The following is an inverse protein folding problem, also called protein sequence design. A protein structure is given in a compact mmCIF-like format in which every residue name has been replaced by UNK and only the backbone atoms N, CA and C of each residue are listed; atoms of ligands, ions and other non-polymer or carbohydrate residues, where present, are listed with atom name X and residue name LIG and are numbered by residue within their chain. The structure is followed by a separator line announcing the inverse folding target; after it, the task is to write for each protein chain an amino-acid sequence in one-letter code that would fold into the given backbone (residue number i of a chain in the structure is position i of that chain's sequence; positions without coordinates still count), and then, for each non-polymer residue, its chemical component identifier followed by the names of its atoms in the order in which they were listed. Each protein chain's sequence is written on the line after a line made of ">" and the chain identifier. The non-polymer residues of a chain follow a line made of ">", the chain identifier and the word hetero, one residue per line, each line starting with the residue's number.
data_IF_719758216572
#
_entry.id   IF_719758216572
#
_cell.length_a   1.000
_cell.length_b   1.000
_cell.length_c   1.000
_cell.angle_alpha   90.00
_cell.angle_beta   90.00
_cell.angle_gamma   90.00
#
_symmetry.space_group_name_H-M   'P 1'
#
loop_
_entity.id
_entity.type
_entity.pdbx_description
1 polymer ?
#
# COMPACT_ATOMS: atom_id res chain seq x y z
N UNK A 1 0.03 17.50 -0.38
CA UNK A 1 -0.75 17.88 1.12
C UNK A 1 -1.90 16.70 0.34
N UNK A 2 -1.87 15.70 1.71
CA UNK A 2 -2.86 15.01 1.48
C UNK A 2 -4.32 15.23 2.26
N UNK A 3 -5.43 15.28 1.91
CA UNK A 3 -6.59 15.77 2.45
C UNK A 3 -7.89 14.68 2.82
N UNK A 4 -7.68 13.86 1.79
CA UNK A 4 -8.59 12.49 1.71
C UNK A 4 -7.69 11.45 1.70
N UNK A 5 -8.19 10.70 2.91
CA UNK A 5 -7.32 9.22 2.94
C UNK A 5 -8.03 8.52 2.99
N UNK A 6 -8.19 7.14 2.38
CA UNK A 6 -9.12 5.79 2.58
C UNK A 6 -8.26 4.40 3.17
N UNK A 7 -8.77 3.80 3.92
CA UNK A 7 -8.29 2.92 4.57
C UNK A 7 -9.24 1.42 4.60
N UNK A 8 -8.67 0.35 3.97
CA UNK A 8 -9.30 -0.60 3.95
C UNK A 8 -9.23 -1.15 5.52
N UNK A 9 -10.78 -1.47 5.78
CA UNK A 9 -11.08 -1.82 6.77
C UNK A 9 -11.29 -3.35 7.16
N UNK A 10 -11.29 -4.51 7.86
CA UNK A 10 -11.55 -5.80 7.87
C UNK A 10 -11.76 -6.10 9.40
N UNK A 11 -11.93 -7.57 9.37
CA UNK A 11 -12.26 -8.08 10.89
C UNK A 11 -10.84 -8.74 11.65
N UNK A 12 -9.65 -8.62 10.87
CA UNK A 12 -8.39 -9.30 11.57
C UNK A 12 -7.38 -8.23 12.66
N UNK A 13 -6.77 -8.67 13.35
CA UNK A 13 -5.99 -8.08 13.94
C UNK A 13 -4.97 -6.81 13.56
N UNK A 14 -4.51 -7.21 12.08
CA UNK A 14 -4.08 -6.88 11.44
C UNK A 14 -4.47 -5.43 10.94
N UNK A 15 -5.36 -5.38 10.72
CA UNK A 15 -6.32 -4.47 10.62
C UNK A 15 -6.44 -3.27 11.48
N UNK A 16 -6.02 -3.45 12.78
CA UNK A 16 -5.81 -2.54 14.15
C UNK A 16 -4.91 -1.51 13.37
N UNK A 17 -3.58 -2.31 13.09
CA UNK A 17 -2.44 -1.84 12.57
C UNK A 17 -2.62 -0.47 11.93
N UNK A 18 -2.83 -1.33 10.67
CA UNK A 18 -3.64 -0.43 9.77
C UNK A 18 -4.48 1.15 10.02
N UNK A 19 -5.26 0.65 10.91
CA UNK A 19 -5.79 1.69 11.15
C UNK A 19 -5.64 2.62 11.74
N UNK A 20 -4.65 1.98 12.86
CA UNK A 20 -3.91 3.78 13.80
C UNK A 20 -2.39 4.13 13.11
N UNK A 21 -2.02 3.73 11.86
CA UNK A 21 -1.65 4.02 10.89
C UNK A 21 -2.04 4.92 10.04
N UNK A 22 -3.03 4.74 10.11
CA UNK A 22 -3.85 5.93 8.82
C UNK A 22 -4.65 6.80 9.41
N UNK A 23 -4.90 6.49 11.01
CA UNK A 23 -5.29 7.37 12.21
C UNK A 23 -4.07 8.77 11.84
N UNK A 24 -3.39 8.44 12.47
CA UNK A 24 -1.72 9.18 12.46
C UNK A 24 -1.46 9.52 11.42
N UNK A 25 -1.77 9.43 10.22
CA UNK A 25 -1.38 10.16 8.95
C UNK A 25 -2.29 11.02 8.85
N UNK A 26 -3.85 10.82 9.39
CA UNK A 26 -4.52 11.65 9.11
C UNK A 26 -4.90 12.90 9.84
N UNK A 27 -4.50 12.59 11.60
CA UNK A 27 -3.54 13.40 11.89
C UNK A 27 -2.75 14.32 11.65
N UNK A 28 -1.76 14.34 11.26
CA UNK A 28 -0.65 14.53 10.53
C UNK A 28 -0.90 15.95 9.70
N UNK A 29 -1.97 15.02 8.42
CA UNK A 29 -1.79 16.24 7.41
C UNK A 29 -3.32 17.03 7.45
N UNK A 30 -3.59 16.84 8.83
CA UNK A 30 -5.22 17.16 8.85
C UNK A 30 -6.46 17.11 7.87
N UNK A 31 -6.40 15.54 7.64
CA UNK A 31 -6.87 14.84 6.44
C UNK A 31 -8.19 14.20 6.87
N UNK A 32 -9.30 14.46 6.23
CA UNK A 32 -10.39 13.07 5.96
C UNK A 32 -9.81 11.72 6.52
N UNK A 33 -10.70 10.63 7.07
CA UNK A 33 -10.06 9.16 6.64
C UNK A 33 -11.23 8.63 6.67
N UNK A 34 -11.65 8.17 5.40
CA UNK A 34 -12.45 7.14 5.06
C UNK A 34 -12.24 5.83 5.46
N UNK A 35 -13.25 5.14 6.08
CA UNK A 35 -12.92 3.43 6.30
C UNK A 35 -13.68 2.60 5.63
N UNK A 36 -13.18 1.61 4.56
CA UNK A 36 -14.17 1.02 3.72
C UNK A 36 -13.89 -0.29 4.19
N UNK A 37 -15.16 -1.39 4.60
CA UNK A 37 -15.38 -2.50 5.07
C UNK A 37 -15.84 -3.43 3.56
N UNK A 38 -15.19 -4.20 3.28
CA UNK A 38 -15.77 -4.77 1.76
C UNK A 38 -16.82 -5.95 2.78
N UNK A 39 -17.87 -6.29 2.22
CA UNK A 39 -18.80 -6.89 2.34
C UNK A 39 -18.92 -8.69 1.51
N UNK A 40 -18.14 -9.64 1.82
CA UNK A 40 -17.96 -10.65 0.51
C UNK A 40 -19.28 -11.38 0.18
N UNK A 41 -19.75 -11.28 -0.92
CA UNK A 41 -20.66 -11.39 -1.98
C UNK A 41 -20.05 -13.19 -2.21
N UNK A 42 -21.33 -13.90 -1.70
CA UNK A 42 -21.82 -15.41 -2.09
C UNK A 42 -21.62 -15.54 -3.58
N UNK A 43 -20.25 -16.16 -3.88
CA UNK A 43 -19.85 -16.39 -5.22
C UNK A 43 -20.13 -18.11 -5.31
N UNK A 44 -20.95 -18.57 -5.89
CA UNK A 44 -21.09 -20.16 -5.67
C UNK A 44 -21.05 -20.67 -7.38
N UNK A 45 -20.45 -21.57 -7.41
CA UNK A 45 -20.36 -22.78 -8.18
C UNK A 45 -21.58 -23.14 -8.44
N UNK A 46 -21.86 -23.08 -10.01
CA UNK A 46 -23.70 -23.63 -10.06
C UNK A 46 -24.42 -24.82 -9.79
N UNK A 47 -23.11 -25.44 -9.81
CA UNK A 47 -23.28 -26.85 -8.99
C UNK A 47 -23.88 -26.92 -7.64
N UNK A 48 -23.29 -26.19 -6.72
CA UNK A 48 -23.61 -25.76 -5.44
C UNK A 48 -24.62 -25.14 -5.16
N UNK A 49 -25.05 -24.26 -5.93
CA UNK A 49 -26.07 -23.31 -5.91
C UNK A 49 -27.10 -24.12 -6.34
N UNK A 50 -27.82 -24.74 -6.31
CA UNK A 50 -28.59 -25.41 -7.04
C UNK A 50 -29.16 -26.53 -5.12
N UNK A 51 -28.19 -26.71 -4.81
CA UNK A 51 -28.56 -27.28 -3.32
C UNK A 51 -28.61 -26.12 -2.24
N UNK A 52 -27.96 -24.90 -2.38
CA UNK A 52 -28.25 -23.89 -1.03
C UNK A 52 -30.04 -23.51 -0.86
N UNK A 53 -30.36 -23.47 0.00
CA UNK A 53 -31.40 -23.04 0.86
C UNK A 53 -31.51 -21.52 0.97
N UNK A 54 -32.76 -20.75 0.56
CA UNK A 54 -32.95 -19.60 0.75
C UNK A 54 -32.46 -18.91 2.36
N UNK A 55 -32.72 -19.89 3.02
CA UNK A 55 -32.56 -19.87 4.42
C UNK A 55 -30.90 -19.61 4.90
N UNK A 56 -30.31 -20.68 4.47
CA UNK A 56 -28.93 -20.79 4.52
C UNK A 56 -28.47 -19.59 3.48
N UNK A 57 -28.75 -19.11 2.28
CA UNK A 57 -28.06 -17.92 1.73
C UNK A 57 -28.09 -16.83 2.64
N UNK A 58 -29.63 -16.44 3.16
CA UNK A 58 -29.62 -15.48 4.03
C UNK A 58 -29.08 -15.33 5.14
N UNK A 59 -28.62 -16.79 6.20
CA UNK A 59 -27.79 -16.67 7.26
C UNK A 59 -26.20 -16.58 6.99
N UNK A 60 -25.79 -16.75 5.87
CA UNK A 60 -24.24 -16.08 5.13
C UNK A 60 -24.17 -14.92 5.05
N UNK A 61 -25.77 -14.37 4.21
CA UNK A 61 -25.45 -12.61 4.21
C UNK A 61 -25.40 -11.75 5.72
N UNK A 62 -26.40 -12.31 6.34
CA UNK A 62 -26.14 -11.79 7.40
C UNK A 62 -25.06 -11.59 8.76
N UNK A 63 -24.71 -12.95 8.50
CA UNK A 63 -23.28 -13.24 9.16
C UNK A 63 -22.35 -12.47 8.61
N UNK A 64 -21.90 -11.92 7.47
CA UNK A 64 -21.19 -11.40 6.70
C UNK A 64 -20.99 -9.77 6.99
N UNK A 65 -22.51 -9.63 6.81
CA UNK A 65 -22.98 -7.81 7.54
C UNK A 65 -22.69 -7.72 8.89
N UNK A 66 -22.74 -9.14 9.80
CA UNK A 66 -22.27 -8.96 11.13
C UNK A 66 -20.64 -8.44 11.75
N UNK A 67 -19.81 -9.32 10.85
CA UNK A 67 -18.50 -8.89 10.72
C UNK A 67 -18.07 -7.75 10.21
N UNK A 68 -18.84 -7.32 8.99
CA UNK A 68 -18.46 -5.93 8.55
C UNK A 68 -18.97 -4.79 9.83
N UNK A 69 -19.93 -4.71 10.04
CA UNK A 69 -20.15 -3.89 11.04
C UNK A 69 -19.30 -3.92 12.77
N UNK A 70 -18.81 -5.07 12.34
CA UNK A 70 -17.87 -5.43 13.84
C UNK A 70 -16.55 -5.06 13.73
N UNK A 71 -16.58 -4.52 12.26
CA UNK A 71 -14.96 -4.16 11.65
C UNK A 71 -15.40 -3.06 11.93
N UNK A 72 -16.39 -1.93 11.47
CA UNK A 72 -16.10 -1.07 11.52
C UNK A 72 -16.65 0.10 12.69
N UNK A 73 -17.33 -0.93 13.55
CA UNK A 73 -17.81 -0.62 14.88
C UNK A 73 -16.20 -0.26 15.46
N UNK A 74 -15.52 -1.25 15.28
CA UNK A 74 -13.93 -1.23 15.77
C UNK A 74 -13.00 -0.08 15.30
N UNK A 75 -13.19 0.51 13.89
CA UNK A 75 -12.90 1.58 12.99
C UNK A 75 -13.55 2.87 13.94
N UNK A 76 -14.51 2.71 14.06
CA UNK A 76 -15.43 4.38 14.72
C UNK A 76 -14.82 4.40 16.24
N UNK A 77 -14.37 3.12 16.69
CA UNK A 77 -14.47 3.33 18.28
C UNK A 77 -12.97 3.87 18.07
N UNK A 78 -12.52 3.63 17.25
CA UNK A 78 -10.44 3.98 17.15
C UNK A 78 -10.20 5.54 16.87
N UNK A 79 -11.08 5.48 15.80
CA UNK A 79 -11.46 7.18 14.97
C UNK A 79 -11.31 8.08 15.97
N UNK A 80 -13.17 7.80 17.13
CA UNK A 80 -13.58 8.84 17.85
C UNK A 80 -12.63 9.33 18.82
N UNK A 81 -11.82 8.50 19.23
CA UNK A 81 -11.02 8.71 20.22
C UNK A 81 -9.69 9.59 20.05
N UNK A 82 -9.74 9.61 18.93
CA UNK A 82 -8.68 10.71 18.03
C UNK A 82 -9.22 11.94 17.60
N UNK A 83 -8.64 12.85 17.25
CA UNK A 83 -9.46 14.35 16.61
C UNK A 83 -9.19 14.20 15.82
N UNK A 84 -9.80 13.50 15.09
CA UNK A 84 -9.99 13.37 13.26
C UNK A 84 -11.72 13.13 12.42
N UNK A 85 -11.74 14.16 11.45
CA UNK A 85 -12.79 13.92 10.68
C UNK A 85 -12.67 12.14 10.00
N UNK A 86 -13.71 11.64 9.84
CA UNK A 86 -14.23 10.30 9.26
C UNK A 86 -15.13 10.19 9.43
N UNK A 87 -15.38 9.25 8.15
CA UNK A 87 -16.52 8.30 7.98
C UNK A 87 -16.44 7.15 7.39
N UNK A 88 -17.65 6.22 7.29
CA UNK A 88 -17.59 4.55 6.98
C UNK A 88 -18.22 4.53 5.66
N UNK A 89 -17.80 3.42 5.45
CA UNK A 89 -18.60 3.06 3.40
C UNK A 89 -18.29 1.60 3.47
N UNK A 90 -19.12 0.73 3.05
CA UNK A 90 -19.25 -0.48 2.50
C UNK A 90 -19.81 -0.78 1.21
N UNK A 91 -18.76 -1.56 0.71
CA UNK A 91 -19.67 -2.24 -0.63
C UNK A 91 -19.28 -3.74 -0.37
N UNK A 92 -19.92 -4.26 -1.62
CA UNK A 92 -20.53 -5.77 -1.84
C UNK A 92 -19.79 -6.23 -2.70
N UNK A 93 -18.62 -7.17 -2.95
CA UNK A 93 -18.28 -7.57 -4.02
C UNK A 93 -17.82 -9.13 -3.57
N UNK A 94 -17.59 -10.15 -5.02
CA UNK A 94 -16.66 -11.39 -4.86
C UNK A 94 -15.58 -10.97 -4.89
N UNK A 95 -14.70 -11.92 -4.11
CA UNK A 95 -12.90 -11.73 -3.74
C UNK A 95 -12.27 -11.03 -4.82
N UNK A 96 -12.82 -11.42 -6.37
CA UNK A 96 -11.94 -10.88 -7.72
C UNK A 96 -12.10 -9.48 -7.82
N UNK A 97 -13.63 -8.73 -7.23
CA UNK A 97 -13.98 -7.73 -7.34
C UNK A 97 -13.12 -6.67 -6.49
N UNK A 98 -12.62 -7.16 -5.41
CA UNK A 98 -12.44 -6.72 -4.12
C UNK A 98 -11.50 -5.68 -4.56
N UNK A 99 -10.61 -5.81 -5.50
CA UNK A 99 -9.38 -4.81 -5.66
C UNK A 99 -9.88 -3.16 -6.34
N UNK A 100 -10.75 -3.85 -7.18
CA UNK A 100 -11.38 -2.81 -8.22
C UNK A 100 -12.02 -1.82 -7.21
N UNK A 101 -13.13 -2.69 -6.81
CA UNK A 101 -14.28 -1.44 -5.56
C UNK A 101 -13.14 -0.91 -4.84
N UNK A 102 -12.30 -1.30 -3.68
CA UNK A 102 -11.07 -0.58 -3.29
C UNK A 102 -10.50 1.09 -4.53
N UNK A 103 -9.89 0.13 -5.27
CA UNK A 103 -9.39 1.14 -6.40
C UNK A 103 -10.50 2.01 -6.54
N UNK A 104 -11.58 2.11 -7.13
CA UNK A 104 -12.27 2.71 -7.47
C UNK A 104 -12.70 3.73 -6.32
N UNK A 105 -12.87 3.61 -5.21
CA UNK A 105 -13.33 4.16 -3.81
C UNK A 105 -11.95 5.33 -3.48
N UNK A 106 -10.60 4.41 -3.91
CA UNK A 106 -9.25 5.27 -3.83
C UNK A 106 -9.50 6.28 -4.53
N UNK A 107 -10.29 6.47 -5.74
CA UNK A 107 -10.08 7.50 -6.80
C UNK A 107 -10.56 8.95 -6.47
N UNK A 108 -11.33 8.92 -5.41
CA UNK A 108 -12.04 10.15 -4.75
C UNK A 108 -10.45 10.46 -3.23
N UNK A 109 -9.26 9.50 -3.39
CA UNK A 109 -8.68 9.62 -1.96
C UNK A 109 -7.71 9.84 -2.73
N UNK A 110 -6.41 10.95 -1.80
CA UNK A 110 -4.69 11.30 -2.29
C UNK A 110 -4.07 10.24 -1.74
N UNK A 111 -4.52 9.48 -0.53
CA UNK A 111 -3.64 8.45 -0.49
C UNK A 111 -4.93 6.74 0.09
N UNK A 112 -4.47 5.65 -0.48
CA UNK A 112 -5.07 4.55 -0.27
C UNK A 112 -4.51 3.51 0.45
N UNK A 113 -4.90 3.28 1.79
CA UNK A 113 -4.15 2.55 2.48
C UNK A 113 -4.81 1.18 3.02
N UNK A 114 -3.93 -0.13 2.47
CA UNK A 114 -4.13 -1.45 2.21
C UNK A 114 -3.44 -2.57 3.24
N UNK A 115 -4.24 -2.92 3.45
CA UNK A 115 -2.87 -4.18 4.67
C UNK A 115 -1.79 -5.23 3.45
N UNK A 116 -1.05 -5.90 4.18
CA UNK A 116 -0.16 -6.91 3.43
C UNK A 116 -0.85 -8.00 3.70
N UNK A 117 -0.77 -8.62 2.38
CA UNK A 117 -1.74 -10.33 2.82
C UNK A 117 -0.54 -11.04 4.30
N UNK A 118 -1.94 -11.23 4.92
CA UNK A 118 -0.77 -12.55 6.38
C UNK A 118 -0.97 -13.83 5.39
N UNK A 119 -0.47 -14.22 5.30
CA UNK A 119 -0.14 -16.23 4.81
C UNK A 119 -1.01 -17.07 5.52
N UNK A 120 -1.21 -16.34 6.91
CA UNK A 120 -1.39 -17.25 7.63
C UNK A 120 -3.28 -17.22 8.05
N UNK A 121 -3.66 -16.21 7.09
CA UNK A 121 -5.30 -16.33 7.21
C UNK A 121 -5.60 -17.25 6.30
N UNK A 122 -7.02 -17.40 7.37
CA UNK A 122 -7.95 -18.34 6.22
C UNK A 122 -8.74 -17.71 5.14
N UNK A 123 -8.99 -16.84 5.48
CA UNK A 123 -9.67 -15.63 4.38
C UNK A 123 -8.78 -15.28 3.12
N UNK A 124 -8.84 -15.19 2.19
CA UNK A 124 -8.18 -14.99 1.25
C UNK A 124 -8.74 -13.19 1.36
N UNK A 125 -7.18 -12.39 1.56
CA UNK A 125 -6.97 -11.08 1.29
C UNK A 125 -6.88 -10.30 0.29
N UNK A 126 -7.44 -9.48 0.34
CA UNK A 126 -6.78 -8.62 -0.78
C UNK A 126 -5.69 -8.67 -1.22
N UNK A 127 -5.67 -8.98 -2.49
CA UNK A 127 -3.99 -8.53 -3.74
C UNK A 127 -3.50 -7.61 -3.46
N UNK A 128 -2.57 -7.22 -3.30
CA UNK A 128 -2.17 -5.24 -3.22
C UNK A 128 -1.44 -5.11 -4.49
N UNK A 129 -1.27 -6.14 -5.68
CA UNK A 129 -0.64 -5.76 -6.56
C UNK A 129 -2.22 -5.34 -7.39
N UNK A 130 -2.97 -6.71 -7.21
CA UNK A 130 -4.47 -5.55 -7.98
C UNK A 130 -4.64 -5.00 -7.43
N UNK A 131 -5.02 -4.32 -6.32
CA UNK A 131 -5.31 -2.20 -6.05
C UNK A 131 -4.10 -1.82 -6.73
N UNK A 132 -3.02 -2.00 -6.59
CA UNK A 132 -1.67 -1.19 -7.19
C UNK A 132 -2.05 -0.89 -9.04
N UNK A 133 -2.60 -1.96 -9.18
CA UNK A 133 -2.66 -1.82 -10.82
C UNK A 133 -3.96 -1.49 -10.96
N UNK A 134 -5.14 -1.57 -10.16
CA UNK A 134 -6.24 -0.55 -10.34
C UNK A 134 -6.26 1.11 -9.68
N UNK A 135 -5.75 0.95 -8.99
CA UNK A 135 -5.21 2.09 -8.12
C UNK A 135 -5.28 3.95 -9.49
N UNK A 136 -6.12 4.89 -9.28
CA UNK A 136 -5.62 6.17 -10.12
C UNK A 136 -4.83 6.85 -9.19
N UNK A 137 -3.68 6.34 -8.11
CA UNK A 137 -3.74 7.14 -7.14
C UNK A 137 -2.59 6.16 -5.96
N UNK A 138 -1.73 6.71 -5.15
CA UNK A 138 -0.76 6.08 -4.40
C UNK A 138 -1.47 5.03 -3.58
N UNK A 139 -0.90 4.08 -3.46
CA UNK A 139 -1.15 2.95 -2.84
C UNK A 139 -0.35 2.76 -0.86
N UNK A 140 -0.59 3.07 -0.15
CA UNK A 140 0.13 2.30 0.94
C UNK A 140 -0.55 0.99 1.24
N UNK A 141 0.86 0.39 1.54
CA UNK A 141 0.53 -1.08 1.61
C UNK A 141 1.55 -1.19 3.67
N UNK A 142 0.57 -1.81 4.30
CA UNK A 142 1.03 -1.49 6.09
C UNK A 142 1.66 -3.09 6.03
N UNK A 143 2.55 -3.60 6.61
CA UNK A 143 2.68 -5.05 6.97
C UNK A 143 1.95 -5.70 7.80
N UNK A 144 1.27 -6.97 7.80
CA UNK A 144 0.83 -7.16 8.70
C UNK A 144 1.36 -7.86 10.37
N UNK A 145 2.46 -8.38 9.83
CA UNK A 145 3.41 -8.07 11.15
C UNK A 145 3.81 -6.73 11.91
N UNK A 146 4.27 -6.69 13.52
CA UNK A 146 4.72 -5.77 13.88
C UNK A 146 3.99 -4.76 14.17
N UNK A 147 4.09 -3.06 14.81
CA UNK A 147 3.44 -1.99 14.70
C UNK A 147 4.56 -0.93 14.02
N UNK A 148 4.14 -0.42 12.61
CA UNK A 148 5.04 0.76 12.27
C UNK A 148 5.27 1.66 12.86
N UNK A 149 6.56 2.28 12.60
CA UNK A 149 6.69 3.46 13.34
C UNK A 149 5.71 4.69 13.57
N UNK A 150 5.55 5.35 14.28
CA UNK A 150 4.54 6.59 14.72
C UNK A 150 4.56 7.61 13.76
N UNK A 151 5.72 7.86 13.00
CA UNK A 151 6.43 8.74 12.63
C UNK A 151 6.99 8.24 11.28
N UNK A 152 7.03 8.65 9.91
CA UNK A 152 7.74 8.73 8.84
C UNK A 152 8.51 9.60 9.38
N UNK A 153 9.81 9.06 9.40
CA UNK A 153 10.94 9.64 9.66
C UNK A 153 12.40 9.57 8.70
N UNK A 154 12.79 8.48 8.43
CA UNK A 154 13.31 7.93 7.35
C UNK A 154 13.01 7.38 6.39
N UNK A 155 13.19 7.93 5.15
CA UNK A 155 12.41 7.51 3.81
C UNK A 155 13.83 6.57 2.93
N UNK A 156 13.01 5.32 2.78
CA UNK A 156 14.10 5.16 1.27
C UNK A 156 12.94 5.24 0.16
N UNK A 157 13.83 6.04 -0.83
CA UNK A 157 13.05 5.96 -2.54
C UNK A 157 14.03 4.39 -3.33
N UNK A 158 13.02 3.66 -3.52
CA UNK A 158 13.53 3.29 -4.72
C UNK A 158 13.49 3.79 -6.02
N UNK A 159 14.57 3.82 -6.50
CA UNK A 159 14.58 4.89 -8.22
C UNK A 159 15.32 3.64 -9.23
N UNK A 160 14.72 3.93 -9.69
CA UNK A 160 14.67 2.84 -11.31
C UNK A 160 14.81 4.23 -12.62
N UNK A 161 14.21 5.44 -12.38
CA UNK A 161 14.32 6.51 -13.73
C UNK A 161 12.90 5.81 -14.86
N UNK A 162 12.59 5.13 -14.46
CA UNK A 162 10.83 4.77 -14.38
C UNK A 162 9.33 5.58 -14.44
N UNK A 163 8.82 5.61 -15.11
CA UNK A 163 7.42 6.60 -15.04
C UNK A 163 6.84 6.57 -13.44
N UNK A 164 6.60 4.81 -12.80
CA UNK A 164 5.82 4.66 -11.95
C UNK A 164 7.18 4.85 -10.72
N UNK A 165 8.21 4.77 -10.76
CA UNK A 165 9.39 5.72 -9.52
C UNK A 165 8.96 6.99 -9.57
N UNK A 166 8.83 8.15 -11.15
CA UNK A 166 8.63 9.33 -10.94
C UNK A 166 7.68 9.55 -10.27
N UNK A 167 6.27 8.89 -10.38
CA UNK A 167 4.78 8.84 -9.82
C UNK A 167 4.88 8.81 -8.31
N UNK A 168 5.25 7.91 -8.09
CA UNK A 168 6.10 7.44 -6.62
C UNK A 168 6.40 8.24 -5.62
N UNK A 169 7.35 9.01 -6.03
CA UNK A 169 7.99 10.15 -5.92
C UNK A 169 7.34 11.40 -5.83
N UNK A 170 6.49 11.93 -6.62
CA UNK A 170 5.64 12.75 -6.69
C UNK A 170 5.06 12.75 -5.71
N UNK A 171 3.88 11.07 -5.89
CA UNK A 171 2.97 10.94 -4.82
C UNK A 171 3.31 11.07 -3.67
N UNK A 172 4.45 10.64 -3.00
CA UNK A 172 4.75 10.85 -1.77
C UNK A 172 5.81 11.90 -1.25
N UNK A 173 5.50 13.10 -1.90
CA UNK A 173 6.02 14.54 -1.27
C UNK A 173 5.68 14.94 -0.25
N UNK A 174 4.26 14.85 0.19
CA UNK A 174 3.81 15.47 1.54
C UNK A 174 4.35 14.72 2.96
N UNK A 175 5.04 13.20 2.50
CA UNK A 175 5.94 12.79 3.60
C UNK A 175 7.23 12.94 3.62
N UNK A 176 7.78 13.11 1.91
CA UNK A 176 9.29 13.27 2.14
C UNK A 176 9.57 14.74 2.48
N UNK A 177 8.91 15.97 2.66
CA UNK A 177 8.40 17.11 3.32
C UNK A 177 9.05 17.23 5.05
N UNK A 178 8.43 16.38 5.18
CA UNK A 178 8.73 15.49 7.05
C UNK A 178 9.47 14.96 7.03
N UNK A 179 9.88 14.11 6.62
CA UNK A 179 11.15 13.28 6.94
C UNK A 179 12.04 13.88 7.39
N UNK A 180 13.40 13.07 8.30
CA UNK A 180 14.38 13.84 8.75
C UNK A 180 15.65 12.91 7.78
N UNK A 181 15.14 11.88 7.47
CA UNK A 181 16.53 11.74 6.58
C UNK A 181 15.72 11.04 4.88
N UNK A 182 15.82 11.48 3.96
CA UNK A 182 15.26 10.66 2.67
C UNK A 182 16.33 10.28 1.85
N UNK A 183 16.46 8.85 1.76
CA UNK A 183 18.12 8.27 0.45
C UNK A 183 17.50 7.47 -0.20
N UNK A 184 17.82 8.36 -1.79
CA UNK A 184 17.54 7.66 -2.59
C UNK A 184 18.24 6.49 -3.32
N UNK A 185 18.11 4.98 -3.50
CA UNK A 185 18.93 4.17 -3.62
C UNK A 185 18.49 3.19 -4.81
N UNK A 186 19.99 3.86 -6.04
CA UNK A 186 19.63 3.21 -7.18
C UNK A 186 20.43 1.79 -7.11
N UNK A 187 19.60 0.55 -7.31
CA UNK A 187 20.10 -0.70 -7.63
C UNK A 187 20.27 -1.13 -8.36
N UNK A 188 21.49 -1.58 -9.23
CA UNK A 188 22.06 -2.01 -10.06
C UNK A 188 21.71 -1.59 -11.60
N UNK A 189 21.87 -0.08 -11.55
CA UNK A 189 21.67 0.33 -12.61
C UNK A 189 22.01 0.19 -14.14
N UNK A 190 21.14 0.46 -14.80
CA UNK A 190 22.13 0.41 -16.48
C UNK A 190 22.99 1.34 -17.03
N UNK A 191 23.89 1.17 -16.97
CA UNK A 191 25.13 1.86 -17.36
C UNK A 191 24.82 2.90 -18.84
N UNK A 192 23.41 2.37 -19.72
CA UNK A 192 22.73 2.80 -20.62
C UNK A 192 21.78 3.66 -20.72
N UNK A 193 21.40 4.52 -20.86
CA UNK A 193 20.40 5.72 -21.43
C UNK A 193 19.43 6.26 -20.67
N UNK A 194 19.21 5.45 -19.72
CA UNK A 194 17.80 5.75 -18.37
C UNK A 194 18.54 6.94 -17.12
N UNK A 195 19.84 6.58 -16.81
CA UNK A 195 20.46 6.91 -16.04
C UNK A 195 21.48 8.33 -15.75
N UNK A 196 21.84 8.25 -16.99
CA UNK A 196 22.77 9.08 -17.26
C UNK A 196 24.30 8.99 -16.81
N UNK A 197 25.10 9.60 -16.53
CA UNK A 197 26.67 9.41 -16.29
C UNK A 197 26.40 8.97 -14.55
N UNK A 198 25.97 9.83 -13.73
CA UNK A 198 25.64 9.62 -12.51
C UNK A 198 23.93 9.08 -12.26
N UNK A 199 23.86 7.97 -11.74
CA UNK A 199 22.42 7.61 -11.35
C UNK A 199 22.17 7.83 -10.14
N UNK A 200 21.19 8.63 -10.63
CA UNK A 200 20.00 9.44 -9.27
C UNK A 200 20.76 10.63 -8.98
N UNK A 201 21.65 11.33 -9.75
CA UNK A 201 22.04 12.26 -9.08
C UNK A 201 20.94 13.58 -9.96
N UNK A 202 20.04 13.18 -10.81
CA UNK A 202 18.93 14.10 -11.47
C UNK A 202 17.57 14.47 -10.54
N UNK A 203 17.28 12.99 -9.72
CA UNK A 203 16.42 12.99 -8.92
C UNK A 203 16.95 13.39 -7.57
N UNK A 204 17.89 13.37 -7.11
CA UNK A 204 18.28 13.85 -6.14
C UNK A 204 18.78 15.25 -6.37
N UNK A 205 19.03 16.25 -7.25
CA UNK A 205 18.74 17.69 -7.58
C UNK A 205 17.31 18.16 -7.48
N UNK A 206 16.55 17.05 -8.06
CA UNK A 206 15.06 17.49 -8.19
C UNK A 206 14.34 17.54 -6.35
N UNK A 207 14.81 16.64 -5.92
CA UNK A 207 14.54 16.60 -4.27
C UNK A 207 14.76 17.76 -3.65
N UNK A 208 16.33 18.26 -3.92
CA UNK A 208 17.10 19.30 -3.21
C UNK A 208 16.14 20.51 -3.55
N UNK A 209 16.10 20.73 -4.71
CA UNK A 209 14.75 21.96 -5.11
C UNK A 209 13.70 21.83 -4.44
N UNK A 210 12.89 20.99 -4.34
CA UNK A 210 12.02 20.97 -3.01
C UNK A 210 12.06 20.83 -1.61
N UNK A 211 13.44 21.54 -1.11
CA UNK A 211 13.75 21.56 0.04
C UNK A 211 14.18 20.30 0.61
N UNK A 212 14.33 19.18 0.21
CA UNK A 212 14.38 17.72 1.05
C UNK A 212 15.84 17.72 0.73
N UNK A 213 16.31 17.44 2.04
CA UNK A 213 17.85 16.70 1.91
C UNK A 213 18.10 15.21 2.15
N UNK A 214 18.82 15.22 0.73
CA UNK A 214 18.78 13.63 0.21
C UNK A 214 19.89 12.90 -0.12
N UNK A 215 20.32 12.03 0.54
CA UNK A 215 21.49 10.83 0.34
C UNK A 215 21.24 10.24 -0.72
N UNK A 216 22.19 9.91 -2.28
CA UNK A 216 21.62 9.21 -3.20
C UNK A 216 23.46 8.24 -2.93
N UNK A 217 22.54 7.08 -3.23
CA UNK A 217 23.09 5.78 -3.00
C UNK A 217 23.02 4.88 -4.48
N UNK A 218 24.40 4.21 -4.58
CA UNK A 218 24.48 2.92 -5.82
C UNK A 218 25.08 1.58 -4.89
N UNK A 219 23.83 0.75 -5.22
CA UNK A 219 23.76 -0.41 -4.60
C UNK A 219 24.15 -1.49 -5.89
N UNK A 220 25.29 -1.83 -5.59
CA UNK A 220 25.66 -3.16 -6.63
C UNK A 220 25.55 -4.58 -5.76
N UNK A 221 24.62 -4.92 -6.40
CA UNK A 221 23.79 -6.14 -5.67
C UNK A 221 23.99 -7.73 -6.63
N UNK A 222 25.69 -7.95 -6.69
CA UNK A 222 25.73 -9.25 -7.33
C UNK A 222 25.11 -10.65 -6.74
N UNK A 223 24.45 -11.04 -7.77
CA UNK A 223 23.72 -12.74 -7.46
C UNK A 223 22.66 -12.36 -6.44
N UNK A 224 21.94 -11.56 -6.06
CA UNK A 224 20.99 -11.30 -4.65
C UNK A 224 19.83 -10.90 -5.89
N UNK A 225 18.42 -10.95 -5.11
CA UNK A 225 17.20 -10.46 -5.92
C UNK A 225 17.33 -9.39 -5.15
N UNK A 226 16.82 -8.95 -6.35
CA UNK A 226 16.78 -6.96 -5.98
C UNK A 226 15.44 -6.64 -4.73
N UNK A 227 14.61 -7.45 -5.00
CA UNK A 227 13.75 -7.27 -4.01
C UNK A 227 14.07 -7.46 -2.46
N UNK A 228 14.87 -8.50 -2.05
CA UNK A 228 15.25 -8.87 -0.68
C UNK A 228 17.23 -8.04 -0.65
N UNK A 229 17.81 -7.50 -1.81
CA UNK A 229 18.81 -6.43 -1.41
C UNK A 229 18.32 -5.65 -0.57
N UNK A 230 16.86 -4.67 -1.26
CA UNK A 230 15.99 -3.49 -0.93
C UNK A 230 15.53 -3.68 0.15
N UNK A 231 15.40 -4.83 0.81
CA UNK A 231 14.41 -4.91 2.09
C UNK A 231 15.41 -5.14 3.03
N UNK A 232 16.73 -5.61 2.77
CA UNK A 232 18.28 -5.91 3.41
C UNK A 232 18.38 -4.34 3.52
N UNK A 233 18.38 -3.42 2.67
CA UNK A 233 19.18 -1.74 2.79
C UNK A 233 18.04 -1.21 3.85
N UNK A 234 16.92 -1.17 3.79
CA UNK A 234 15.97 -0.96 4.27
C UNK A 234 16.34 -1.00 5.93
N UNK A 235 16.44 -2.71 6.11
CA UNK A 235 16.64 -2.79 7.95
C UNK A 235 18.07 -2.06 8.07
N UNK A 236 18.97 -2.37 6.99
CA UNK A 236 20.33 -1.51 7.95
C UNK A 236 20.41 -0.17 8.02
N UNK A 237 19.68 0.51 7.17
CA UNK A 237 19.35 1.59 7.07
C UNK A 237 18.38 2.69 8.14
N UNK A 238 17.56 1.15 8.94
CA UNK A 238 16.56 1.92 10.02
C UNK A 238 15.49 2.68 9.52
N UNK A 239 15.10 2.62 7.83
CA UNK A 239 14.32 2.98 7.31
C UNK A 239 12.66 2.60 7.56
N UNK A 240 11.82 3.92 7.67
CA UNK A 240 10.21 3.41 8.71
C UNK A 240 9.71 3.66 7.31
N UNK A 241 9.97 4.15 6.28
CA UNK A 241 9.16 4.00 4.83
C UNK A 241 9.62 3.13 3.58
N UNK A 242 9.28 3.06 2.38
CA UNK A 242 9.82 2.19 1.16
C UNK A 242 8.92 2.78 0.20
N UNK A 243 9.88 3.96 -0.41
CA UNK A 243 8.82 4.79 -1.33
C UNK A 243 9.36 3.87 -2.94
N UNK A 244 8.73 3.17 -3.63
CA UNK A 244 9.14 2.57 -5.11
C UNK A 244 7.67 2.70 -5.96
N UNK A 245 8.30 2.50 -7.10
CA UNK A 245 7.30 2.07 -8.12
C UNK A 245 7.19 1.18 -8.71
N UNK A 246 5.71 0.38 -9.28
CA UNK A 246 5.60 -1.22 -9.26
C UNK A 246 5.18 -0.81 -10.90
N UNK A 247 5.72 -2.18 -11.28
CA UNK A 247 5.70 -3.11 -12.52
C UNK A 247 5.87 -2.01 -13.97
N UNK A 248 7.24 -1.33 -13.42
CA UNK A 248 7.54 -0.44 -14.14
C UNK A 248 8.81 -0.75 -15.78
N UNK A 249 8.50 -2.34 -15.85
CA UNK A 249 8.90 -3.24 -16.67
C UNK A 249 7.69 -3.73 -17.71
N UNK A 250 7.11 -3.00 -18.96
CA UNK A 250 6.25 -3.15 -19.40
C UNK A 250 6.86 -4.53 -20.98
N UNK A 251 6.48 -5.35 -20.57
CA UNK A 251 6.23 -6.47 -21.70
C UNK A 251 5.81 -7.32 -21.43
N UNK A 252 4.34 -7.64 -21.75
CA UNK A 252 3.78 -8.51 -21.45
C UNK A 252 2.64 -8.46 -20.18
N UNK A 253 1.49 -7.83 -20.46
CA UNK A 253 0.53 -7.55 -19.86
C UNK A 253 -0.26 -8.84 -19.24
N UNK A 254 0.23 -9.98 -19.22
CA UNK A 254 -0.38 -11.37 -18.75
C UNK A 254 1.02 -12.10 -18.05
N UNK A 255 0.24 -12.08 -16.50
CA UNK A 255 1.12 -13.01 -15.53
C UNK A 255 2.76 -13.00 -15.04
N UNK A 256 3.09 -11.84 -14.97
CA UNK A 256 4.05 -11.46 -14.27
C UNK A 256 4.23 -10.64 -13.44
N UNK A 257 4.16 -10.23 -11.92
CA UNK A 257 4.59 -9.54 -11.59
C UNK A 257 6.09 -9.44 -11.27
N UNK A 258 6.77 -8.18 -11.38
CA UNK A 258 7.88 -8.04 -11.11
C UNK A 258 8.71 -8.77 -9.96
N UNK A 259 9.48 -9.54 -10.33
CA UNK A 259 10.35 -10.31 -8.91
C UNK A 259 10.51 -9.71 -7.85
N UNK A 260 10.98 -8.51 -8.42
CA UNK A 260 11.22 -7.50 -6.96
C UNK A 260 9.86 -7.16 -6.04
N UNK A 261 9.16 -6.91 -6.70
CA UNK A 261 7.89 -6.38 -6.36
C UNK A 261 6.58 -7.17 -5.67
N UNK A 262 6.67 -8.42 -5.81
CA UNK A 262 6.30 -9.61 -5.38
C UNK A 262 7.41 -9.56 -4.29
N UNK A 263 8.50 -9.97 -4.38
CA UNK A 263 9.13 -10.44 -2.72
C UNK A 263 8.75 -8.90 -1.97
N UNK A 264 8.89 -7.80 -2.52
CA UNK A 264 8.54 -6.62 -1.98
C UNK A 264 7.73 -6.65 -0.36
N UNK A 265 6.70 -7.02 -1.52
CA UNK A 265 5.18 -6.89 -0.75
C UNK A 265 4.72 -8.45 -0.12
N UNK A 266 5.38 -9.29 -0.15
CA UNK A 266 5.22 -10.50 0.58
C UNK A 266 6.10 -10.67 1.96
N UNK A 267 7.03 -10.12 1.83
CA UNK A 267 8.07 -9.92 2.67
C UNK A 267 8.52 -8.88 3.61
N UNK A 268 7.82 -7.91 3.20
CA UNK A 268 8.00 -5.86 4.01
C UNK A 268 7.60 -6.12 5.41
N UNK A 269 8.97 -5.88 5.80
CA UNK A 269 8.37 -5.14 7.45
C UNK A 269 8.15 -3.47 7.92
N UNK A 270 8.52 -3.01 6.77
CA UNK A 270 8.02 -1.60 6.53
C UNK A 270 6.89 -1.16 5.54
N UNK A 271 6.30 -0.08 5.94
CA UNK A 271 5.03 0.28 5.09
C UNK A 271 5.74 0.40 3.99
N UNK A 272 5.12 -0.17 2.86
CA UNK A 272 5.73 0.38 1.14
C UNK A 272 4.49 1.57 0.92
N UNK A 273 4.66 2.69 0.00
CA UNK A 273 4.10 3.36 -0.41
C UNK A 273 4.33 3.07 -2.14
N UNK A 274 3.64 2.70 -3.00
CA UNK A 274 3.64 2.41 -4.31
C UNK A 274 2.61 2.74 -5.33
N UNK A 275 2.91 2.82 -6.74
CA UNK A 275 1.86 3.57 -7.39
C UNK A 275 2.61 2.97 -9.49
N UNK A 276 1.72 2.64 -9.70
CA UNK A 276 1.64 2.00 -11.17
C UNK A 276 1.27 3.02 -12.22
#
# INVERSE_FOLDING_TARGET
>A
MYRDLLVEVDGSDAALHRIDYSMRLARRFDAHLTGLCLIRALALPPAVGTYMTAELEAQILDDENKRAEAALERFRKAASSEDIEFDTRTDRGTPQEHADIVSLHGRYADLTVIGQPDPDAITTSLDPGDVVMAAGGPVMIVPHIGTPKTTVENVMIAWNASRESARAVRDSMPLLEGAKSVEVVCFRPETTGSHGDLPGADIGLHLSRHGIDVDVQIVEGRGIDVGNALLSHVADRGSDLLVMGCYGHSRLREAVLGGATRTILSTMTVPVLTVH
#
